data_IF_245206313049
#
_entry.id   IF_245206313049
#
_cell.length_a   1.000
_cell.length_b   1.000
_cell.length_c   1.000
_cell.angle_alpha   90.00
_cell.angle_beta   90.00
_cell.angle_gamma   90.00
#
_symmetry.space_group_name_H-M   'P 1'
#
loop_
_entity.id
_entity.type
_entity.pdbx_description
1 polymer ?
#
# COMPACT_ATOMS: atom_id res chain seq x y z
N UNK A 1 -16.76 4.89 -17.28
CA UNK A 1 -17.67 5.87 -17.38
C UNK A 1 -18.11 6.95 -16.65
N UNK A 2 -18.15 8.03 -16.63
CA UNK A 2 -18.38 9.12 -15.09
C UNK A 2 -19.71 9.43 -15.62
N UNK A 3 -20.92 9.44 -14.41
CA UNK A 3 -21.80 9.86 -13.97
C UNK A 3 -22.33 10.72 -13.71
N UNK A 4 -23.04 12.04 -14.26
CA UNK A 4 -23.47 13.35 -13.38
C UNK A 4 -24.67 13.61 -13.23
N UNK A 5 -24.96 14.14 -12.38
CA UNK A 5 -26.14 14.23 -11.05
C UNK A 5 -26.43 15.55 -11.83
N UNK A 6 -27.19 16.24 -11.71
CA UNK A 6 -28.26 17.54 -12.73
C UNK A 6 -29.39 17.66 -12.08
N UNK A 7 -29.62 18.89 -11.19
CA UNK A 7 -30.44 19.56 -11.35
C UNK A 7 -31.57 19.94 -12.35
N UNK A 8 -32.48 20.35 -12.38
CA UNK A 8 -33.81 20.57 -13.05
C UNK A 8 -33.25 21.87 -13.95
N UNK A 9 -32.15 22.70 -13.82
CA UNK A 9 -31.58 23.62 -14.21
C UNK A 9 -30.23 23.38 -15.10
N UNK A 10 -29.49 22.17 -14.70
CA UNK A 10 -28.66 21.69 -15.61
C UNK A 10 -27.86 21.65 -14.83
N UNK A 11 -27.50 22.20 -13.20
CA UNK A 11 -26.38 22.49 -12.40
C UNK A 11 -25.77 21.29 -12.09
N UNK A 12 -24.86 20.89 -12.15
CA UNK A 12 -24.20 19.97 -11.85
C UNK A 12 -23.75 19.64 -9.99
N UNK A 13 -24.36 19.17 -9.51
CA UNK A 13 -24.52 18.57 -8.16
C UNK A 13 -23.48 17.93 -7.16
N UNK A 14 -23.61 16.14 -8.01
CA UNK A 14 -22.60 15.26 -7.54
C UNK A 14 -22.35 14.94 -8.76
N UNK A 15 -21.35 14.07 -8.55
CA UNK A 15 -20.39 13.08 -10.04
C UNK A 15 -19.86 11.75 -9.27
N UNK A 16 -20.30 10.46 -9.35
CA UNK A 16 -19.49 9.52 -9.43
C UNK A 16 -18.95 8.95 -10.83
N UNK A 17 -18.06 8.01 -10.62
CA UNK A 17 -16.85 7.28 -11.72
C UNK A 17 -17.01 6.00 -11.34
N UNK A 18 -16.33 5.11 -12.49
CA UNK A 18 -16.42 3.91 -12.85
C UNK A 18 -17.75 2.89 -12.93
N UNK A 19 -17.48 1.89 -13.47
CA UNK A 19 -18.38 0.65 -13.75
C UNK A 19 -18.55 0.07 -12.56
N UNK A 20 -20.27 0.38 -12.62
CA UNK A 20 -20.27 0.01 -11.25
C UNK A 20 -21.78 -0.84 -10.96
N UNK A 21 -22.18 -2.32 -10.34
CA UNK A 21 -23.09 -2.75 -10.46
C UNK A 21 -24.63 -2.22 -9.88
N UNK A 22 -25.64 -2.60 -10.24
CA UNK A 22 -27.03 -1.82 -10.31
C UNK A 22 -27.16 -1.60 -8.13
N UNK A 23 -26.96 -2.06 -7.53
CA UNK A 23 -26.37 -2.00 -6.36
C UNK A 23 -26.38 -0.73 -5.73
N UNK A 24 -24.86 -0.57 -5.89
CA UNK A 24 -24.10 0.50 -6.31
C UNK A 24 -24.73 1.70 -6.65
N UNK A 25 -24.81 1.52 -7.84
CA UNK A 25 -25.23 2.59 -8.78
C UNK A 25 -26.62 3.10 -7.94
N UNK A 26 -27.15 2.93 -7.64
CA UNK A 26 -28.69 3.14 -6.63
C UNK A 26 -28.49 3.77 -5.44
N UNK A 27 -27.24 3.34 -4.78
CA UNK A 27 -26.35 4.10 -3.43
C UNK A 27 -26.23 5.25 -3.73
N UNK A 28 -25.10 5.20 -5.07
CA UNK A 28 -24.65 6.61 -5.51
C UNK A 28 -26.02 7.61 -5.76
N UNK A 29 -26.86 7.00 -6.37
CA UNK A 29 -28.07 7.99 -6.36
C UNK A 29 -28.67 8.43 -5.08
N UNK A 30 -28.77 7.81 -3.81
CA UNK A 30 -29.27 7.93 -2.94
C UNK A 30 -28.23 9.20 -2.12
N UNK A 31 -26.86 9.30 -2.52
CA UNK A 31 -25.50 10.23 -2.26
C UNK A 31 -26.38 11.17 -3.13
N UNK A 32 -26.15 11.07 -3.88
CA UNK A 32 -26.07 12.02 -5.18
C UNK A 32 -28.00 12.99 -4.83
N UNK A 33 -28.97 12.19 -4.22
CA UNK A 33 -30.46 13.03 -3.60
C UNK A 33 -29.59 13.77 -2.43
N UNK A 34 -29.12 13.24 -1.90
CA UNK A 34 -28.41 13.61 -0.37
C UNK A 34 -27.56 15.40 -0.36
N UNK A 35 -27.10 15.27 -1.51
CA UNK A 35 -26.53 15.85 -1.60
C UNK A 35 -27.17 17.58 -2.46
N UNK A 36 -28.06 17.28 -3.58
CA UNK A 36 -29.03 18.26 -3.88
C UNK A 36 -29.68 18.75 -2.41
N UNK A 37 -29.66 17.87 -1.60
CA UNK A 37 -31.16 18.17 -0.82
C UNK A 37 -29.92 18.95 0.52
N UNK A 38 -29.40 19.12 1.03
CA UNK A 38 -28.51 20.02 1.40
C UNK A 38 -27.48 21.05 0.65
N UNK A 39 -28.01 22.51 0.41
CA UNK A 39 -27.86 23.72 -0.61
C UNK A 39 -25.78 23.80 0.05
N UNK A 40 -25.79 23.69 1.43
CA UNK A 40 -24.96 24.21 1.88
C UNK A 40 -23.32 23.74 1.20
N UNK A 41 -22.60 24.49 0.82
CA UNK A 41 -21.24 24.16 0.44
C UNK A 41 -19.90 23.86 1.44
N UNK A 42 -18.94 22.85 0.64
CA UNK A 42 -18.29 22.32 1.61
C UNK A 42 -17.68 23.62 2.52
N UNK A 43 -16.79 24.42 2.04
CA UNK A 43 -16.62 25.66 2.55
C UNK A 43 -17.61 26.37 4.00
N UNK A 44 -19.13 26.92 3.59
CA UNK A 44 -19.88 26.86 4.85
C UNK A 44 -19.77 25.30 5.98
N UNK A 45 -19.33 24.18 5.57
CA UNK A 45 -19.07 23.22 6.46
C UNK A 45 -18.25 23.74 7.57
N UNK A 46 -17.25 23.77 6.80
CA UNK A 46 -15.84 24.22 7.02
C UNK A 46 -15.94 25.36 8.43
N UNK A 47 -16.27 26.48 7.59
CA UNK A 47 -16.84 27.60 8.54
C UNK A 47 -17.53 27.09 9.83
N UNK A 48 -18.61 26.72 9.73
CA UNK A 48 -19.63 25.80 10.54
C UNK A 48 -18.47 24.50 11.70
N UNK A 49 -17.89 24.30 11.23
CA UNK A 49 -16.96 22.93 12.07
C UNK A 49 -16.13 23.54 12.94
N UNK A 50 -14.86 24.55 12.66
CA UNK A 50 -14.34 25.31 13.27
C UNK A 50 -15.33 26.44 14.50
N UNK A 51 -16.38 26.63 14.61
CA UNK A 51 -17.41 26.76 15.63
C UNK A 51 -17.89 25.62 16.06
N UNK A 52 -18.33 24.58 16.15
CA UNK A 52 -19.17 23.67 16.40
C UNK A 52 -18.23 22.07 16.54
N UNK A 53 -16.75 21.84 16.72
CA UNK A 53 -16.28 20.73 16.22
C UNK A 53 -16.52 20.04 17.62
N UNK A 54 -16.75 20.44 19.15
CA UNK A 54 -17.12 19.79 20.40
C UNK A 54 -18.51 19.14 19.98
N UNK A 55 -19.45 19.21 18.80
CA UNK A 55 -20.76 18.59 18.95
C UNK A 55 -20.69 17.45 17.56
N UNK A 56 -20.60 15.99 18.95
CA UNK A 56 -20.63 15.21 17.64
C UNK A 56 -21.43 14.67 16.83
N UNK A 57 -22.96 15.00 16.96
CA UNK A 57 -24.15 14.48 16.04
C UNK A 57 -23.69 15.67 14.69
N UNK A 58 -23.09 16.71 14.86
CA UNK A 58 -22.38 17.69 13.77
C UNK A 58 -21.33 17.19 12.73
N UNK A 59 -20.51 16.76 13.71
CA UNK A 59 -19.15 16.33 13.03
C UNK A 59 -19.44 15.01 12.32
N UNK A 60 -20.49 14.17 12.89
CA UNK A 60 -20.59 13.06 12.18
C UNK A 60 -21.51 13.35 10.72
N UNK A 61 -22.53 14.71 10.70
CA UNK A 61 -22.84 14.99 9.33
C UNK A 61 -21.60 15.29 8.53
N UNK A 62 -20.97 16.52 9.31
CA UNK A 62 -19.89 16.87 8.30
C UNK A 62 -18.95 15.93 8.13
N UNK A 63 -18.39 14.73 8.61
CA UNK A 63 -17.97 13.20 8.05
C UNK A 63 -18.77 13.04 6.73
N UNK A 64 -19.95 12.65 6.61
CA UNK A 64 -20.64 12.21 6.19
C UNK A 64 -20.66 13.17 4.62
N UNK A 65 -20.51 14.34 5.02
CA UNK A 65 -20.57 15.71 3.66
C UNK A 65 -19.07 15.54 2.76
N UNK A 66 -18.09 15.49 3.79
CA UNK A 66 -16.64 15.35 3.33
C UNK A 66 -16.86 13.79 2.67
N UNK A 67 -17.19 12.93 2.96
CA UNK A 67 -17.21 11.42 2.18
C UNK A 67 -17.89 11.50 0.84
N UNK A 68 -19.12 12.27 0.99
CA UNK A 68 -19.54 12.43 -0.37
C UNK A 68 -18.44 13.11 -1.56
N UNK A 69 -18.30 13.96 -0.93
CA UNK A 69 -17.17 15.25 -1.67
C UNK A 69 -15.76 14.61 -1.79
N UNK A 70 -15.60 12.78 -1.58
CA UNK A 70 -14.58 12.26 -1.71
C UNK A 70 -13.13 13.05 -0.92
N UNK A 71 -13.61 13.94 -0.37
CA UNK A 71 -12.32 14.44 0.35
C UNK A 71 -11.93 13.19 1.92
N UNK A 72 -10.50 13.97 2.24
CA UNK A 72 -10.10 13.32 3.27
C UNK A 72 -10.42 13.61 5.04
N UNK A 73 -10.53 12.41 5.75
CA UNK A 73 -11.48 12.63 7.10
C UNK A 73 -10.72 11.97 8.33
N UNK A 74 -9.42 11.87 7.79
CA UNK A 74 -8.82 11.62 9.10
C UNK A 74 -8.45 12.29 10.46
N UNK A 75 -8.47 13.48 9.98
CA UNK A 75 -8.32 14.60 11.10
C UNK A 75 -9.74 14.86 12.08
N UNK A 76 -11.05 14.10 11.23
CA UNK A 76 -12.22 14.62 11.61
C UNK A 76 -13.30 13.56 12.06
N UNK A 77 -12.37 12.35 11.82
CA UNK A 77 -12.61 11.08 12.63
C UNK A 77 -12.16 10.82 13.82
N UNK A 78 -11.02 11.48 14.28
CA UNK A 78 -10.04 11.34 15.51
C UNK A 78 -10.85 12.22 16.02
N UNK A 79 -11.06 13.92 16.04
CA UNK A 79 -12.23 14.64 16.24
C UNK A 79 -13.63 13.84 16.52
N UNK A 80 -14.24 13.60 16.12
CA UNK A 80 -15.80 12.66 16.59
C UNK A 80 -15.35 11.41 17.55
N UNK A 81 -14.23 10.94 17.41
CA UNK A 81 -14.07 9.74 18.39
C UNK A 81 -13.67 10.27 19.76
N UNK A 82 -12.75 11.19 20.00
CA UNK A 82 -12.71 12.29 20.86
C UNK A 82 -13.76 12.67 21.53
N UNK A 83 -14.68 13.52 21.06
CA UNK A 83 -16.04 13.68 21.59
C UNK A 83 -16.92 12.63 21.57
N UNK A 84 -17.10 11.95 21.05
CA UNK A 84 -18.11 10.99 21.14
C UNK A 84 -18.40 10.01 22.32
N UNK A 85 -19.91 9.75 23.15
CA UNK A 85 -19.36 8.45 23.64
C UNK A 85 -18.84 6.83 23.09
N UNK A 86 -18.51 6.27 23.60
CA UNK A 86 -17.92 4.51 23.62
C UNK A 86 -19.31 3.90 23.10
N UNK A 87 -20.24 4.03 23.75
CA UNK A 87 -21.53 3.30 23.46
C UNK A 87 -22.02 3.90 22.15
N UNK A 88 -22.00 5.02 21.65
CA UNK A 88 -22.24 5.13 20.12
C UNK A 88 -20.89 4.80 18.76
N UNK A 89 -19.30 4.93 19.83
CA UNK A 89 -18.66 4.51 18.69
C UNK A 89 -18.69 3.11 19.06
N UNK A 90 -19.10 2.32 19.40
CA UNK A 90 -19.94 0.66 19.30
C UNK A 90 -20.74 0.15 18.58
N UNK A 91 -21.28 1.29 17.87
CA UNK A 91 -22.74 0.92 17.12
C UNK A 91 -21.87 0.09 15.64
N UNK A 92 -22.81 -0.63 15.07
CA UNK A 92 -22.37 -1.61 13.80
C UNK A 92 -22.26 -0.74 13.19
N UNK A 93 -23.16 0.47 12.50
CA UNK A 93 -22.75 1.26 11.30
C UNK A 93 -21.37 2.00 11.47
N UNK A 94 -21.78 2.47 12.75
CA UNK A 94 -20.36 3.38 12.73
C UNK A 94 -18.95 2.54 12.77
N UNK A 95 -18.82 1.57 13.33
CA UNK A 95 -17.77 0.30 13.05
C UNK A 95 -17.80 0.07 11.38
N UNK A 96 -18.66 -0.09 11.13
CA UNK A 96 -18.95 -0.59 9.73
C UNK A 96 -17.70 0.45 8.73
N UNK A 97 -18.62 1.67 9.07
CA UNK A 97 -17.89 3.17 8.18
C UNK A 97 -16.44 3.18 8.53
N UNK A 98 -15.77 3.12 9.91
CA UNK A 98 -14.94 3.08 10.60
C UNK A 98 -13.60 2.09 9.78
N UNK A 99 -14.07 0.98 9.50
CA UNK A 99 -13.71 -0.38 9.17
C UNK A 99 -13.88 -0.53 7.55
N UNK A 100 -13.92 0.88 6.60
CA UNK A 100 -14.39 0.93 5.30
C UNK A 100 -12.72 1.15 4.62
N UNK A 101 -12.49 0.39 3.68
CA UNK A 101 -10.85 0.99 2.47
C UNK A 101 -10.97 1.93 2.17
N UNK A 102 -12.13 3.22 1.53
CA UNK A 102 -11.79 4.50 1.29
C UNK A 102 -11.79 5.28 2.46
N UNK A 103 -12.01 4.66 3.59
CA UNK A 103 -11.20 5.82 4.44
C UNK A 103 -10.17 6.00 4.85
N UNK A 104 -9.84 7.29 5.62
CA UNK A 104 -8.18 7.38 5.94
C UNK A 104 -8.29 8.01 7.19
N UNK A 105 -7.40 7.07 8.34
CA UNK A 105 -7.61 6.91 9.73
C UNK A 105 -5.53 7.37 9.92
N UNK A 106 -5.85 8.12 11.31
CA UNK A 106 -4.34 8.52 11.34
C UNK A 106 -3.94 7.60 12.94
N UNK A 107 -2.38 6.99 12.49
CA UNK A 107 -2.28 5.63 13.21
C UNK A 107 -1.53 6.53 14.90
N UNK A 108 -1.70 8.11 15.20
CA UNK A 108 -1.64 8.38 16.24
C UNK A 108 -2.59 9.15 16.70
N UNK A 109 -3.84 8.84 16.41
CA UNK A 109 -5.06 9.48 16.93
C UNK A 109 -6.32 8.73 17.45
N UNK A 110 -7.10 9.57 17.71
CA UNK A 110 -7.71 9.17 18.73
C UNK A 110 -8.91 7.43 18.33
N UNK A 111 -8.82 7.49 16.68
CA UNK A 111 -9.39 6.51 16.30
C UNK A 111 -8.46 4.99 16.02
N UNK A 112 -7.02 5.33 16.40
CA UNK A 112 -6.12 4.30 16.43
C UNK A 112 -6.32 3.48 17.87
N UNK A 113 -6.47 4.58 19.09
CA UNK A 113 -6.41 4.47 20.22
C UNK A 113 -7.91 3.89 20.62
N UNK A 114 -8.36 3.93 20.05
CA UNK A 114 -10.49 3.40 20.10
C UNK A 114 -10.23 2.20 19.80
N UNK A 115 -9.69 2.21 18.48
CA UNK A 115 -9.45 0.56 18.29
C UNK A 115 -8.43 -0.38 18.55
N UNK A 116 -7.24 0.02 19.12
CA UNK A 116 -6.43 -0.62 19.69
C UNK A 116 -7.13 -1.00 21.17
N UNK A 117 -7.67 -0.21 22.22
CA UNK A 117 -8.66 -0.29 23.27
C UNK A 117 -9.10 -1.46 23.15
N UNK A 118 -10.35 -1.47 22.27
CA UNK A 118 -11.68 -2.42 21.75
C UNK A 118 -11.07 -3.53 20.88
N UNK A 119 -10.11 -3.57 20.57
CA UNK A 119 -9.72 -4.99 19.54
C UNK A 119 -11.16 -6.21 19.56
N UNK A 120 -10.89 -6.92 20.83
CA UNK A 120 -11.58 -7.90 20.56
C UNK A 120 -13.12 -7.92 20.88
N UNK A 121 -13.46 -6.82 21.33
CA UNK A 121 -15.15 -6.30 21.31
C UNK A 121 -15.43 -5.83 19.93
N UNK A 122 -14.55 -5.16 18.85
CA UNK A 122 -14.86 -4.99 18.10
C UNK A 122 -15.16 -5.84 16.27
N UNK A 123 -14.10 -6.62 16.86
CA UNK A 123 -14.26 -8.28 16.32
C UNK A 123 -15.54 -9.14 16.45
N UNK A 124 -15.50 -9.16 17.98
CA UNK A 124 -16.93 -9.75 17.81
C UNK A 124 -18.03 -9.01 17.31
N UNK A 125 -18.24 -8.06 17.35
CA UNK A 125 -19.34 -6.96 17.21
C UNK A 125 -19.76 -7.21 15.72
N UNK A 126 -18.42 -7.27 14.68
CA UNK A 126 -18.58 -7.19 13.29
C UNK A 126 -18.45 -8.04 12.46
N UNK A 127 -18.00 -9.61 13.50
CA UNK A 127 -17.91 -10.92 13.46
C UNK A 127 -16.45 -11.11 12.30
N UNK A 128 -15.32 -10.02 12.13
CA UNK A 128 -14.41 -9.76 10.98
C UNK A 128 -12.73 -10.65 11.48
N UNK A 129 -12.48 -11.26 10.88
CA UNK A 129 -11.53 -11.74 11.19
C UNK A 129 -10.23 -10.80 11.60
N UNK A 130 -9.53 -11.34 12.54
CA UNK A 130 -8.23 -10.86 12.62
C UNK A 130 -7.46 -10.24 11.39
N UNK A 131 -6.87 -11.18 10.35
CA UNK A 131 -6.27 -10.73 9.05
C UNK A 131 -7.11 -10.08 8.43
N UNK A 132 -8.22 -9.77 8.42
CA UNK A 132 -9.20 -8.98 7.41
C UNK A 132 -9.26 -7.58 7.98
N UNK A 133 -9.56 -7.27 9.16
CA UNK A 133 -9.10 -6.31 9.99
C UNK A 133 -7.67 -5.74 10.07
N UNK A 134 -6.76 -6.66 10.29
CA UNK A 134 -5.18 -5.84 9.41
C UNK A 134 -5.18 -5.54 8.50
N UNK A 135 -5.54 -6.26 7.49
CA UNK A 135 -5.71 -5.77 6.13
C UNK A 135 -6.07 -4.19 5.56
N UNK A 136 -7.55 -4.16 6.30
CA UNK A 136 -7.88 -2.80 6.19
C UNK A 136 -7.41 -1.81 6.92
N UNK A 137 -7.34 -1.86 8.03
CA UNK A 137 -6.57 -0.80 9.23
C UNK A 137 -4.86 -0.42 8.17
N UNK A 138 -4.39 -1.80 8.01
CA UNK A 138 -2.77 -1.61 7.63
C UNK A 138 -2.75 -0.71 6.21
N UNK A 139 -3.83 -0.79 5.10
CA UNK A 139 -4.19 0.06 3.98
C UNK A 139 -4.65 1.23 4.34
N UNK A 140 -5.98 1.52 5.05
CA UNK A 140 -6.28 3.09 5.79
C UNK A 140 -6.25 3.73 6.56
N UNK A 141 -5.34 3.20 7.62
CA UNK A 141 -4.34 3.69 8.72
C UNK A 141 -2.63 3.71 8.58
N UNK A 142 -2.44 2.44 8.25
CA UNK A 142 -0.79 1.98 7.98
C UNK A 142 -0.11 2.80 7.13
N UNK A 143 -0.51 2.59 6.00
CA UNK A 143 -0.28 3.27 4.57
C UNK A 143 -0.46 4.76 4.44
N UNK A 144 -1.88 4.62 4.62
CA UNK A 144 -1.57 6.55 4.78
C UNK A 144 -0.74 7.62 6.00
N UNK A 145 -0.87 7.00 7.12
CA UNK A 145 0.19 7.59 7.98
C UNK A 145 1.78 7.74 7.16
N UNK A 146 2.21 6.59 6.84
CA UNK A 146 3.10 6.28 6.81
C UNK A 146 3.19 7.20 5.48
N UNK A 147 2.84 7.24 4.22
CA UNK A 147 3.13 8.38 3.19
C UNK A 147 2.76 9.90 4.01
N UNK A 148 2.56 10.15 4.63
CA UNK A 148 1.74 11.14 5.38
C UNK A 148 3.05 11.81 6.38
N UNK A 149 3.65 10.81 7.19
CA UNK A 149 5.22 11.11 7.78
C UNK A 149 6.30 10.93 6.55
N UNK A 150 6.24 10.16 5.60
CA UNK A 150 7.93 10.52 4.57
C UNK A 150 7.32 11.87 3.67
N UNK A 151 5.73 12.32 3.36
CA UNK A 151 5.88 13.29 2.75
C UNK A 151 6.23 14.71 3.53
N UNK A 152 6.07 14.84 5.36
CA UNK A 152 5.97 15.77 6.15
C UNK A 152 7.75 15.60 6.49
N UNK A 153 8.22 14.71 6.07
CA UNK A 153 9.73 14.40 7.16
C UNK A 153 9.07 13.78 8.53
N UNK A 154 8.31 13.75 9.01
CA UNK A 154 7.52 14.02 10.04
C UNK A 154 7.95 12.59 11.43
N UNK A 155 8.60 12.90 11.85
CA UNK A 155 9.47 11.17 12.73
C UNK A 155 8.67 10.62 13.93
N UNK A 156 8.20 11.83 14.56
CA UNK A 156 6.57 11.57 15.39
C UNK A 156 5.43 10.91 14.69
N UNK A 157 5.34 11.35 13.88
CA UNK A 157 3.81 10.62 12.95
C UNK A 157 4.43 9.15 12.85
N UNK A 158 5.67 8.90 11.67
CA UNK A 158 6.34 7.79 11.48
C UNK A 158 6.48 6.66 13.09
N UNK A 159 6.88 7.53 14.08
CA UNK A 159 6.92 6.55 15.30
C UNK A 159 5.13 6.22 15.74
N UNK A 160 4.07 7.08 15.55
CA UNK A 160 2.52 6.63 15.64
C UNK A 160 2.56 5.23 14.63
N UNK A 161 2.86 5.43 13.33
CA UNK A 161 2.66 4.27 12.08
C UNK A 161 2.95 3.08 13.04
N UNK A 162 4.09 3.16 13.65
CA UNK A 162 4.91 1.74 14.05
C UNK A 162 4.19 1.48 15.37
N UNK A 163 4.24 2.16 15.77
CA UNK A 163 3.05 1.85 17.58
C UNK A 163 2.13 0.92 16.59
N UNK A 164 1.00 1.29 15.84
CA UNK A 164 -0.18 0.77 15.33
C UNK A 164 0.39 -0.37 14.39
N UNK A 165 0.79 -0.24 13.86
CA UNK A 165 2.02 -1.38 12.79
C UNK A 165 2.25 -2.71 13.81
N UNK A 166 3.13 -2.30 14.99
CA UNK A 166 3.14 -3.52 15.80
C UNK A 166 2.58 -3.84 16.62
N UNK A 167 1.00 -3.11 16.92
CA UNK A 167 -0.03 -3.65 17.68
C UNK A 167 -0.79 -4.97 16.33
N UNK A 168 -0.61 -4.64 15.07
CA UNK A 168 -1.54 -5.00 14.11
C UNK A 168 -0.79 -6.52 13.61
N UNK A 169 0.20 -6.39 13.51
CA UNK A 169 1.53 -7.11 13.48
C UNK A 169 1.31 -8.56 14.12
N UNK A 170 1.63 -7.65 15.73
CA UNK A 170 0.97 -8.97 17.02
C UNK A 170 0.13 -9.62 17.13
N UNK A 171 -0.95 -9.28 16.20
CA UNK A 171 -2.44 -9.77 16.08
C UNK A 171 -2.32 -10.86 14.96
N UNK A 172 -1.47 -11.20 14.16
CA UNK A 172 -1.05 -12.04 13.00
C UNK A 172 0.04 -13.30 13.45
N UNK A 173 0.68 -12.77 14.41
CA UNK A 173 2.10 -13.17 15.02
C UNK A 173 3.30 -13.14 14.21
N UNK A 174 3.43 -11.94 13.59
CA UNK A 174 4.38 -11.70 12.45
C UNK A 174 5.44 -11.00 13.55
N UNK A 175 6.76 -11.29 13.21
CA UNK A 175 7.99 -10.84 14.07
C UNK A 175 7.97 -9.37 13.86
N UNK A 176 7.69 -8.40 15.22
CA UNK A 176 7.25 -6.87 15.29
C UNK A 176 8.87 -6.60 14.99
N UNK A 177 9.93 -6.70 15.69
CA UNK A 177 11.08 -6.24 15.62
C UNK A 177 11.37 -6.48 14.46
N UNK A 178 11.13 -7.52 13.43
CA UNK A 178 11.80 -7.23 12.02
C UNK A 178 11.01 -6.53 11.07
N UNK A 179 9.99 -6.32 11.24
CA UNK A 179 9.00 -5.32 10.94
C UNK A 179 9.06 -4.30 11.16
N UNK A 180 9.41 -3.77 12.34
CA UNK A 180 9.89 -2.52 12.82
C UNK A 180 11.70 -2.17 11.83
N UNK A 181 12.65 -2.62 12.00
CA UNK A 181 13.61 -2.42 11.08
C UNK A 181 13.31 -2.12 9.71
N UNK A 182 12.56 -3.38 8.87
CA UNK A 182 12.08 -2.87 7.84
C UNK A 182 11.67 -1.92 7.33
N UNK A 183 10.83 -1.24 7.71
CA UNK A 183 9.99 0.03 8.20
C UNK A 183 10.96 1.37 8.48
N UNK A 184 11.62 1.12 9.31
CA UNK A 184 12.68 2.03 9.65
C UNK A 184 13.70 2.36 8.50
N UNK A 185 14.05 1.40 8.19
CA UNK A 185 14.96 1.38 6.44
C UNK A 185 14.47 1.54 5.32
N UNK A 186 13.23 1.83 5.09
CA UNK A 186 12.05 2.46 4.49
C UNK A 186 12.18 3.71 4.39
N UNK A 187 11.34 4.44 5.80
CA UNK A 187 11.30 5.40 6.01
C UNK A 187 12.49 6.38 5.74
N UNK A 188 13.82 5.93 6.63
CA UNK A 188 15.00 6.65 6.59
C UNK A 188 15.57 6.83 4.78
N UNK A 189 15.23 5.51 4.27
CA UNK A 189 15.29 5.66 2.96
C UNK A 189 14.59 6.96 1.51
N UNK A 190 13.16 6.87 2.44
CA UNK A 190 12.10 7.78 1.76
C UNK A 190 12.32 9.52 1.73
N UNK A 191 12.98 9.57 2.85
CA UNK A 191 13.37 11.13 3.41
C UNK A 191 14.96 11.59 3.01
N UNK A 192 15.46 10.45 2.36
CA UNK A 192 16.98 10.75 1.92
C UNK A 192 17.65 10.93 3.28
N UNK A 193 17.38 10.39 4.85
CA UNK A 193 18.24 10.18 5.88
C UNK A 193 19.41 9.02 5.57
N UNK A 194 20.87 9.19 4.76
CA UNK A 194 21.17 8.48 4.46
C UNK A 194 22.02 7.71 5.52
N UNK A 195 22.55 8.62 6.53
CA UNK A 195 23.35 7.80 7.98
C UNK A 195 22.36 7.11 8.32
N UNK A 196 21.05 7.36 8.80
CA UNK A 196 20.36 6.40 9.23
C UNK A 196 19.59 5.31 9.20
N UNK A 197 19.46 5.49 7.51
CA UNK A 197 19.48 4.04 6.25
C UNK A 197 20.35 3.26 6.25
N UNK A 198 21.94 3.95 5.98
CA UNK A 198 22.95 2.43 6.16
C UNK A 198 22.94 1.86 7.53
N UNK A 199 22.97 2.37 8.29
CA UNK A 199 23.02 1.92 9.81
C UNK A 199 22.37 0.73 10.26
N UNK A 200 20.66 0.38 9.32
CA UNK A 200 19.95 -0.54 9.14
C UNK A 200 19.99 -1.18 7.87
N UNK A 201 20.16 -0.76 7.00
CA UNK A 201 20.45 -1.67 5.22
C UNK A 201 21.27 -2.66 5.57
N UNK A 202 22.04 -3.12 6.41
CA UNK A 202 22.61 -4.44 6.12
C UNK A 202 21.31 -5.42 7.16
N UNK A 203 20.97 -4.66 8.47
CA UNK A 203 19.99 -5.88 9.05
C UNK A 203 18.79 -6.01 8.36
N UNK A 204 18.64 -5.53 7.61
CA UNK A 204 17.43 -5.19 6.93
C UNK A 204 17.27 -6.51 6.13
N UNK A 205 18.53 -6.57 5.27
CA UNK A 205 19.23 -7.26 4.76
C UNK A 205 19.46 -8.94 4.91
N UNK A 206 19.46 -8.90 6.14
CA UNK A 206 19.76 -10.36 7.41
C UNK A 206 17.91 -11.15 7.43
N UNK A 207 17.27 -9.53 7.28
CA UNK A 207 16.33 -9.79 7.50
C UNK A 207 15.48 -10.97 6.58
N UNK A 208 15.70 -9.89 5.31
CA UNK A 208 15.07 -10.68 3.68
C UNK A 208 15.57 -12.58 4.06
N UNK A 209 16.98 -12.44 4.04
CA UNK A 209 17.97 -13.53 3.69
C UNK A 209 17.66 -14.52 4.85
N UNK A 210 16.50 -14.43 6.09
CA UNK A 210 16.15 -15.16 7.08
C UNK A 210 14.67 -15.81 6.67
N UNK A 211 13.75 -14.42 6.01
CA UNK A 211 13.02 -14.80 5.22
C UNK A 211 12.84 -15.67 3.75
N UNK A 212 13.38 -15.67 3.00
CA UNK A 212 13.80 -16.53 2.23
C UNK A 212 14.07 -18.18 2.14
N UNK A 213 14.43 -18.19 3.70
CA UNK A 213 14.74 -19.63 3.97
C UNK A 213 13.79 -20.75 3.38
N UNK A 214 12.40 -20.49 3.97
CA UNK A 214 11.40 -21.18 3.77
C UNK A 214 10.65 -20.36 2.32
N UNK A 215 10.67 -19.49 1.79
CA UNK A 215 9.76 -18.69 1.14
C UNK A 215 9.53 -19.58 -0.38
N UNK A 216 10.66 -20.17 -1.05
CA UNK A 216 10.65 -20.98 -2.13
C UNK A 216 10.29 -22.47 -1.70
N UNK A 217 10.31 -23.17 -0.68
CA UNK A 217 9.14 -24.33 0.25
C UNK A 217 7.56 -24.18 -0.14
N UNK A 218 7.57 -22.61 0.92
CA UNK A 218 5.57 -22.18 0.92
C UNK A 218 5.27 -22.35 -0.33
N UNK A 219 6.19 -21.30 -1.62
CA UNK A 219 5.55 -20.79 -2.89
C UNK A 219 5.56 -22.74 -3.61
N UNK A 220 5.94 -23.20 -3.22
CA UNK A 220 6.01 -24.52 -3.76
C UNK A 220 5.29 -25.49 -3.49
N UNK A 221 4.95 -25.57 -2.48
CA UNK A 221 3.66 -26.06 -1.60
C UNK A 221 2.06 -25.31 -1.96
N UNK A 222 2.23 -24.23 -1.93
CA UNK A 222 0.95 -23.21 -2.42
C UNK A 222 0.67 -23.58 -4.18
N UNK A 223 1.99 -23.53 -4.84
CA UNK A 223 1.69 -24.21 -6.29
C UNK A 223 1.25 -25.75 -6.22
N UNK A 224 1.46 -26.73 -5.53
CA UNK A 224 1.18 -28.03 -5.60
C UNK A 224 -0.68 -27.94 -5.21
N UNK A 225 -0.94 -26.42 -4.08
CA UNK A 225 -2.35 -27.37 -3.44
C UNK A 225 -2.70 -26.31 -4.78
N UNK A 226 -2.66 -25.48 -5.50
CA UNK A 226 -3.54 -25.13 -6.47
C UNK A 226 -3.26 -26.10 -7.59
N UNK A 227 -2.50 -25.94 -8.18
CA UNK A 227 -2.86 -27.38 -9.30
C UNK A 227 -3.72 -28.67 -8.95
N UNK A 228 -3.62 -29.11 -7.69
CA UNK A 228 -4.77 -29.97 -7.15
C UNK A 228 -5.85 -29.96 -7.05
N UNK A 229 -6.23 -28.41 -6.95
CA UNK A 229 -7.60 -27.66 -6.96
C UNK A 229 -8.27 -27.42 -7.96
N UNK A 230 -7.42 -27.22 -9.06
CA UNK A 230 -7.29 -27.61 -10.60
C UNK A 230 -8.07 -28.69 -11.00
N UNK A 231 -7.13 -29.65 -10.78
CA UNK A 231 -7.63 -30.91 -11.00
C UNK A 231 -8.76 -31.39 -10.56
N UNK A 232 -9.40 -30.93 -9.62
CA UNK A 232 -10.62 -31.48 -8.68
C UNK A 232 -11.71 -30.45 -9.34
N UNK A 233 -11.33 -29.25 -9.45
CA UNK A 233 -12.61 -28.60 -10.60
C UNK A 233 -12.71 -27.99 -12.12
N UNK A 234 -12.85 -29.56 -12.75
CA UNK A 234 -12.76 -29.47 -14.20
C UNK A 234 -13.36 -28.64 -14.55
N UNK A 235 -14.78 -28.28 -14.07
CA UNK A 235 -15.68 -27.46 -14.29
C UNK A 235 -14.96 -25.61 -14.53
N UNK A 236 -14.28 -25.54 -13.61
CA UNK A 236 -13.94 -23.89 -13.73
C UNK A 236 -12.55 -23.82 -14.27
N UNK A 237 -11.86 -25.05 -14.67
CA UNK A 237 -10.99 -24.73 -15.82
C UNK A 237 -11.74 -24.81 -17.28
N UNK A 238 -12.89 -25.30 -17.68
CA UNK A 238 -13.60 -24.94 -18.56
C UNK A 238 -14.06 -23.61 -19.58
N UNK A 239 -14.45 -22.42 -17.93
CA UNK A 239 -14.57 -21.43 -18.54
C UNK A 239 -13.09 -20.55 -18.62
N UNK A 240 -12.45 -20.63 -18.58
CA UNK A 240 -11.30 -19.88 -18.39
C UNK A 240 -10.64 -20.57 -20.25
N UNK A 241 -10.09 -19.04 -20.85
CA UNK A 241 -8.98 -19.29 -21.69
C UNK A 241 -7.81 -20.19 -22.09
N UNK A 242 -7.28 -20.44 -22.90
CA UNK A 242 -5.54 -21.30 -22.87
C UNK A 242 -5.14 -20.01 -22.41
N UNK A 243 -4.84 -19.09 -22.45
CA UNK A 243 -3.97 -18.03 -22.19
C UNK A 243 -4.38 -17.20 -20.57
N UNK A 244 -5.49 -17.27 -20.28
CA UNK A 244 -5.99 -17.36 -18.95
C UNK A 244 -5.33 -18.20 -18.36
N UNK A 245 -5.37 -19.18 -18.54
CA UNK A 245 -5.16 -20.38 -17.77
C UNK A 245 -3.50 -20.46 -17.62
N UNK A 246 -2.91 -20.66 -18.52
CA UNK A 246 -1.08 -20.20 -18.80
C UNK A 246 -1.23 -18.91 -17.54
N UNK A 247 -1.65 -17.82 -17.44
CA UNK A 247 -1.24 -16.47 -16.78
C UNK A 247 -1.62 -17.00 -15.22
N UNK A 248 -2.37 -17.81 -15.43
CA UNK A 248 -3.09 -18.25 -13.75
C UNK A 248 -2.23 -19.58 -13.31
N UNK A 249 -1.38 -20.62 -13.74
CA UNK A 249 -0.22 -21.16 -13.63
C UNK A 249 0.82 -20.12 -13.30
N UNK A 250 1.27 -19.42 -14.15
CA UNK A 250 2.89 -19.10 -14.05
C UNK A 250 2.59 -18.17 -12.71
N UNK A 251 1.75 -17.78 -12.57
CA UNK A 251 1.79 -16.77 -11.19
C UNK A 251 1.39 -17.56 -9.94
N UNK A 252 0.64 -18.74 -10.33
CA UNK A 252 0.33 -19.12 -8.92
C UNK A 252 1.64 -19.60 -7.54
N UNK A 253 2.58 -20.46 -8.47
CA UNK A 253 3.90 -20.56 -7.29
C UNK A 253 4.74 -19.62 -7.29
N UNK A 254 4.82 -18.36 -7.48
CA UNK A 254 5.70 -17.48 -7.17
C UNK A 254 5.48 -16.05 -6.57
N UNK A 255 4.43 -15.79 -5.26
CA UNK A 255 3.77 -15.30 -5.15
C UNK A 255 4.34 -14.37 -3.75
N UNK A 256 5.20 -15.37 -2.47
CA UNK A 256 6.10 -15.12 -1.65
C UNK A 256 7.62 -14.42 -2.20
N UNK A 257 8.13 -15.46 -2.68
CA UNK A 257 9.53 -15.50 -3.91
C UNK A 257 9.56 -13.73 -4.64
N UNK A 258 8.21 -13.88 -5.39
CA UNK A 258 7.92 -12.41 -6.09
C UNK A 258 7.94 -11.49 -5.12
N UNK A 259 7.24 -11.17 -3.99
CA UNK A 259 7.63 -9.72 -3.11
C UNK A 259 8.85 -10.04 -1.97
N UNK A 260 9.79 -10.69 -1.93
CA UNK A 260 10.70 -10.67 -1.60
C UNK A 260 11.46 -10.03 -2.46
N UNK A 261 11.77 -10.88 -3.85
CA UNK A 261 12.88 -10.09 -4.65
C UNK A 261 12.61 -8.42 -4.63
N UNK A 262 10.88 -7.86 -4.63
CA UNK A 262 11.07 -6.70 -4.63
C UNK A 262 11.67 -5.83 -3.36
N UNK A 263 11.30 -6.90 -2.29
CA UNK A 263 11.70 -6.09 -0.83
C UNK A 263 13.89 -6.16 -1.11
N UNK A 264 14.09 -7.24 -1.79
CA UNK A 264 15.60 -7.52 -2.16
C UNK A 264 16.03 -6.08 -2.95
N UNK A 265 15.39 -5.88 -4.26
CA UNK A 265 15.65 -5.30 -5.28
C UNK A 265 15.53 -3.99 -4.74
N UNK A 266 14.56 -3.33 -4.10
CA UNK A 266 14.11 -1.98 -3.49
C UNK A 266 14.95 -1.87 -2.66
N UNK A 267 15.96 -2.30 -1.55
CA UNK A 267 16.65 -2.27 -0.63
C UNK A 267 17.94 -1.68 -1.58
N UNK A 268 18.70 -2.80 -2.54
CA UNK A 268 19.74 -2.39 -3.44
C UNK A 268 19.32 -1.46 -3.90
N UNK A 269 18.55 -0.99 -4.91
CA UNK A 269 18.16 0.61 -5.11
C UNK A 269 18.64 1.17 -4.27
N UNK A 270 18.06 1.57 -3.26
CA UNK A 270 17.93 2.46 -2.45
C UNK A 270 19.75 2.82 -1.90
N UNK A 271 20.44 1.65 -1.81
CA UNK A 271 21.91 1.89 -1.59
C UNK A 271 22.70 2.87 -2.84
N UNK A 272 21.95 1.96 -4.13
CA UNK A 272 22.86 2.71 -4.98
C UNK A 272 22.74 4.51 -5.31
N UNK A 273 21.52 4.60 -4.85
CA UNK A 273 20.75 5.97 -4.76
C UNK A 273 21.44 6.55 -3.31
N UNK A 274 21.47 6.39 -2.37
CA UNK A 274 21.86 7.21 -1.22
C UNK A 274 23.54 7.03 -0.63
N UNK A 275 23.93 5.57 -1.26
CA UNK A 275 25.43 5.53 -0.66
C UNK A 275 26.54 5.67 -2.03
N UNK A 276 27.44 5.73 -1.18
CA UNK A 276 28.50 6.12 -1.39
C UNK A 276 30.16 5.34 -0.79
N UNK A 277 29.35 4.26 -0.22
CA UNK A 277 30.33 3.45 0.46
C UNK A 277 30.59 2.17 -0.10
N UNK A 278 31.74 1.81 -0.94
CA UNK A 278 32.12 0.44 -1.42
C UNK A 278 31.46 -0.50 -1.11
N UNK A 279 31.68 -0.77 0.44
CA UNK A 279 31.24 -2.08 1.06
C UNK A 279 30.22 -2.29 0.59
N UNK A 280 28.79 -1.69 1.34
CA UNK A 280 27.97 -1.24 0.80
C UNK A 280 27.37 -1.47 -0.23
N UNK A 281 27.79 -1.05 -1.36
CA UNK A 281 27.30 -1.12 -2.75
C UNK A 281 27.67 -2.46 -2.79
N UNK A 282 28.85 -3.12 -2.82
CA UNK A 282 29.12 -4.35 -2.92
C UNK A 282 28.19 -5.50 -2.08
N UNK A 283 27.75 -4.98 -1.21
CA UNK A 283 26.52 -5.83 -0.37
C UNK A 283 25.36 -6.15 -1.18
N UNK A 284 24.91 -4.25 -1.67
CA UNK A 284 23.86 -4.54 -2.56
C UNK A 284 23.68 -5.11 -4.12
N UNK A 285 24.89 -5.18 -4.76
CA UNK A 285 25.27 -6.10 -5.74
C UNK A 285 24.34 -7.24 -5.67
N UNK A 286 24.73 -8.30 -4.32
CA UNK A 286 24.62 -9.22 -3.78
C UNK A 286 23.08 -9.49 -3.72
N UNK A 287 22.26 -8.18 -3.03
CA UNK A 287 21.24 -8.08 -2.90
C UNK A 287 20.23 -8.06 -4.15
N UNK A 288 20.89 -7.56 -5.04
CA UNK A 288 20.07 -7.50 -5.94
C UNK A 288 19.60 -8.82 -7.12
N UNK A 289 21.24 -8.87 -7.35
CA UNK A 289 21.34 -11.29 -8.07
C UNK A 289 20.18 -11.43 -7.25
N UNK A 290 20.39 -11.20 -5.92
CA UNK A 290 19.22 -12.22 -5.01
C UNK A 290 17.66 -11.88 -5.27
N UNK A 291 17.79 -10.53 -5.65
CA UNK A 291 16.06 -10.32 -6.52
C UNK A 291 15.81 -11.05 -7.59
N UNK A 292 17.03 -10.97 -8.80
CA UNK A 292 17.28 -11.79 -9.70
C UNK A 292 16.90 -13.22 -9.58
N UNK A 293 17.35 -14.18 -8.66
CA UNK A 293 17.36 -15.32 -8.35
C UNK A 293 15.94 -15.95 -7.79
N UNK A 294 15.39 -14.89 -7.08
CA UNK A 294 14.34 -15.00 -6.30
C UNK A 294 13.04 -14.94 -7.51
N UNK A 295 13.34 -13.49 -8.62
CA UNK A 295 12.04 -13.25 -9.57
C UNK A 295 12.56 -12.43 -10.44
N UNK A 296 13.41 -13.19 -11.32
CA UNK A 296 14.25 -12.36 -12.68
C UNK A 296 13.28 -11.56 -13.24
N UNK A 297 12.51 -10.34 -13.17
CA UNK A 297 11.79 -9.49 -13.45
C UNK A 297 12.74 -8.50 -13.90
N UNK A 298 12.29 -8.04 -15.32
CA UNK A 298 12.89 -6.44 -15.69
C UNK A 298 13.35 -5.52 -14.85
N UNK A 299 12.65 -5.16 -13.64
CA UNK A 299 12.92 -4.24 -12.66
C UNK A 299 14.44 -4.86 -11.82
N UNK A 300 14.37 -5.81 -11.65
CA UNK A 300 15.65 -6.36 -10.74
C UNK A 300 16.70 -6.34 -11.62
N UNK A 301 17.05 -6.97 -13.34
CA UNK A 301 17.77 -6.04 -13.53
C UNK A 301 18.56 -5.16 -13.79
N UNK A 302 17.21 -4.40 -13.97
CA UNK A 302 17.80 -2.77 -13.90
C UNK A 302 18.24 -2.06 -12.85
N UNK A 303 18.07 -2.47 -11.53
CA UNK A 303 18.21 -2.34 -10.24
C UNK A 303 20.13 -2.94 -10.10
N UNK A 304 19.85 -3.79 -10.33
CA UNK A 304 21.32 -4.24 -10.73
C UNK A 304 22.54 -3.45 -11.42
N UNK A 305 22.02 -3.27 -12.36
CA UNK A 305 22.82 -1.97 -13.64
C UNK A 305 22.89 -0.64 -12.92
N UNK A 306 21.80 -0.50 -12.11
CA UNK A 306 22.00 0.84 -11.58
C UNK A 306 23.43 1.03 -9.93
N UNK A 307 23.50 -0.61 -9.47
CA UNK A 307 24.44 -0.28 -8.13
C UNK A 307 25.74 -0.94 -9.55
N UNK A 308 25.80 -1.81 -10.05
CA UNK A 308 27.54 -1.94 -11.10
C UNK A 308 27.87 -0.27 -11.74
N UNK A 309 26.40 0.22 -12.26
CA UNK A 309 27.15 1.76 -12.66
C UNK A 309 27.56 2.55 -11.77
N UNK A 310 27.34 2.75 -10.47
CA UNK A 310 27.48 3.10 -8.97
C UNK A 310 29.09 2.80 -8.85
N UNK A 311 29.04 1.49 -8.66
CA UNK A 311 30.26 1.14 -8.58
C UNK A 311 31.17 1.05 -9.93
N UNK A 312 31.33 2.27 -10.47
CA UNK A 312 31.85 1.79 -11.95
C UNK A 312 32.01 1.05 -12.74
N UNK A 313 31.39 0.08 -12.69
CA UNK A 313 31.01 -1.44 -13.56
C UNK A 313 30.45 -1.09 -14.53
N UNK A 314 30.79 -0.32 -15.92
CA UNK A 314 30.17 0.34 -17.22
C UNK A 314 29.56 -0.74 -17.81
N UNK A 315 30.79 -1.55 -18.25
CA UNK A 315 29.91 -2.58 -19.14
C UNK A 315 29.33 -3.60 -18.79
N UNK A 316 29.32 -3.90 -17.49
CA UNK A 316 28.60 -4.99 -16.71
C UNK A 316 27.27 -4.79 -16.23
N UNK A 317 26.99 -2.90 -16.39
CA UNK A 317 25.48 -2.13 -16.28
C UNK A 317 24.88 -2.35 -17.40
N UNK A 318 25.58 -1.94 -18.70
CA UNK A 318 25.29 -1.73 -19.96
C UNK A 318 24.41 -3.63 -20.42
N UNK A 319 25.31 -4.06 -19.93
CA UNK A 319 24.76 -5.82 -20.31
C UNK A 319 23.45 -6.38 -19.29
N UNK A 320 23.28 -5.70 -17.73
CA UNK A 320 22.11 -5.89 -17.48
C UNK A 320 21.36 -5.24 -18.07
N UNK A 321 21.26 -3.35 -17.97
CA UNK A 321 20.09 -3.00 -18.63
C UNK A 321 19.52 -3.35 -19.65
N UNK A 322 20.51 -3.85 -20.71
CA UNK A 322 20.04 -4.97 -22.17
C UNK A 322 19.17 -6.05 -21.63
N UNK A 323 19.63 -6.89 -20.41
CA UNK A 323 18.51 -7.85 -20.31
C UNK A 323 17.18 -7.52 -19.48
N UNK A 324 17.66 -6.19 -18.69
CA UNK A 324 16.29 -5.70 -18.67
C UNK A 324 15.19 -5.39 -19.85
N UNK A 325 15.42 -4.87 -20.93
CA UNK A 325 14.53 -4.62 -21.94
C UNK A 325 14.26 -6.11 -22.76
N UNK A 326 15.02 -7.16 -22.74
CA UNK A 326 14.43 -8.29 -23.11
C UNK A 326 13.34 -8.85 -22.33
N UNK A 327 13.73 -8.66 -21.04
CA UNK A 327 13.05 -9.35 -20.15
C UNK A 327 11.33 -8.28 -19.98
N UNK A 328 11.46 -7.33 -20.70
CA UNK A 328 10.17 -5.99 -20.50
C UNK A 328 9.45 -6.79 -21.24
N UNK A 329 7.70 -6.83 -20.68
CA UNK A 329 6.36 -7.25 -21.86
C UNK A 329 6.29 -6.41 -22.82
N UNK A 330 5.82 -6.86 -23.78
CA UNK A 330 5.48 -6.36 -24.77
C UNK A 330 4.25 -5.09 -24.77
N UNK A 331 4.47 -4.11 -25.08
CA UNK A 331 3.47 -2.96 -25.32
C UNK A 331 3.50 -1.79 -24.23
N UNK A 332 4.55 -1.96 -23.66
CA UNK A 332 5.23 -1.04 -22.06
C UNK A 332 5.92 0.18 -22.64
N UNK A 333 5.57 0.75 -23.91
CA UNK A 333 6.38 2.20 -24.24
C UNK A 333 6.95 2.80 -23.61
N UNK A 334 6.24 3.34 -22.19
CA UNK A 334 6.77 4.16 -21.70
C UNK A 334 8.18 3.57 -20.47
N UNK A 335 7.72 2.34 -20.21
CA UNK A 335 8.60 1.71 -19.15
C UNK A 335 10.11 1.62 -20.43
N UNK A 336 10.24 1.01 -21.50
CA UNK A 336 10.85 0.87 -22.93
C UNK A 336 11.43 2.64 -22.75
N UNK A 337 11.34 3.32 -23.40
CA UNK A 337 11.49 4.85 -23.05
C UNK A 337 12.62 5.14 -22.16
N UNK A 338 11.91 4.64 -20.56
CA UNK A 338 12.71 5.15 -19.02
C UNK A 338 13.87 4.54 -18.83
N UNK A 339 13.87 3.01 -19.43
CA UNK A 339 14.86 1.86 -19.85
C UNK A 339 15.70 2.47 -20.86
N UNK A 340 15.28 2.68 -21.94
CA UNK A 340 16.43 3.31 -22.95
C UNK A 340 17.20 4.78 -22.10
N UNK A 341 16.29 6.06 -21.58
CA UNK A 341 16.94 6.57 -20.96
C UNK A 341 18.35 6.39 -20.17
N UNK A 342 18.15 5.64 -19.08
CA UNK A 342 18.91 4.86 -18.44
C UNK A 342 20.17 4.17 -18.93
N UNK A 343 19.84 3.46 -19.88
CA UNK A 343 20.90 2.62 -20.98
C UNK A 343 21.57 3.97 -21.78
N UNK A 344 21.14 5.03 -21.91
CA UNK A 344 21.90 6.50 -22.77
C UNK A 344 23.02 6.98 -21.83
N UNK A 345 22.39 6.96 -20.59
CA UNK A 345 23.48 7.96 -19.20
C UNK A 345 23.99 7.04 -19.27
N UNK A 346 24.27 5.51 -18.93
CA UNK A 346 25.52 4.55 -19.35
C UNK A 346 26.14 4.94 -19.97
N UNK A 347 25.83 4.43 -21.08
CA UNK A 347 26.74 4.95 -22.74
C UNK A 347 27.16 6.14 -22.59
N UNK A 348 26.79 7.21 -22.56
CA UNK A 348 27.62 8.79 -22.78
C UNK A 348 28.10 8.84 -20.67
N UNK A 349 28.35 8.30 -20.41
CA UNK A 349 28.94 8.54 -18.50
C UNK A 349 28.60 9.38 -18.16
N UNK A 350 27.38 9.93 -18.34
CA UNK A 350 27.20 11.42 -17.66
C UNK A 350 26.12 10.80 -16.67
#
# INVERSE_FOLDING_TARGET
PTYLYVDGNGKLFYRSGAYMPAEKFIEEGKIALAEFSDKRTIEEWEALYAKKRGNASFVKGYIAKRNRAKLDNADIFDQYVSIEKEKNLMDTTFLKELFDYENKLNAGGACADFIMKNWERIREMTGMQNQKMVEILGYSMGSYSYRRAVKEKNEERFNSYLKVMAFLNGKLGVNVANEEVKSRSGYYAAIDDRTRFEELAEKHADILFEEEKDCLKRDKEKYMQFLQGLIKDASGLASQTPEQLAFTIQFAGINESASLAFNFRDLAANVARLSDDQKLLNKAMTWALEAITLFGNFTCYETLAEVLYKMGYQKEALWQIEKALDKMPAGNDAIAARIHGKLDKIKNNK
#
